data_IF_442790322329
#
_entry.id   IF_442790322329
#
_cell.length_a   1.000
_cell.length_b   1.000
_cell.length_c   1.000
_cell.angle_alpha   90.00
_cell.angle_beta   90.00
_cell.angle_gamma   90.00
#
_symmetry.space_group_name_H-M   'P 1'
#
loop_
_entity.id
_entity.type
_entity.pdbx_description
1 polymer ?
#
# COMPACT_ATOMS: atom_id res chain seq x y z
N UNK A 1 -1.42 14.09 -14.42
CA UNK A 1 -0.54 13.05 -13.67
C UNK A 1 -1.06 11.41 -13.60
N UNK A 2 0.00 10.88 -13.26
CA UNK A 2 -0.15 9.28 -13.31
C UNK A 2 0.05 8.33 -12.25
N UNK A 3 -0.18 7.31 -11.97
CA UNK A 3 -0.44 6.81 -11.02
C UNK A 3 0.96 6.12 -10.08
N UNK A 4 2.03 6.32 -11.14
CA UNK A 4 3.17 6.59 -10.49
C UNK A 4 3.78 7.59 -9.56
N UNK A 5 3.24 8.75 -9.86
CA UNK A 5 3.19 10.46 -9.26
C UNK A 5 2.36 9.75 -8.61
N UNK A 6 1.45 9.60 -8.36
CA UNK A 6 0.36 9.48 -7.00
C UNK A 6 1.05 8.57 -5.95
N UNK A 7 1.34 7.54 -6.07
CA UNK A 7 2.35 6.64 -5.53
C UNK A 7 3.20 7.31 -4.93
N UNK A 8 3.97 7.92 -5.46
CA UNK A 8 5.41 8.32 -5.03
C UNK A 8 5.15 9.98 -3.80
N UNK A 9 3.92 10.06 -4.16
CA UNK A 9 3.25 11.51 -3.08
C UNK A 9 2.73 10.55 -2.04
N UNK A 10 2.34 9.88 -2.31
CA UNK A 10 1.21 9.35 -1.20
C UNK A 10 2.52 8.37 -0.68
N UNK A 11 3.58 7.66 -0.57
CA UNK A 11 4.88 7.25 0.01
C UNK A 11 5.63 8.34 0.52
N UNK A 12 6.20 9.35 0.17
CA UNK A 12 6.37 10.70 0.79
C UNK A 12 5.23 11.65 2.21
N UNK A 13 3.75 11.32 1.42
CA UNK A 13 3.36 11.57 2.76
C UNK A 13 3.17 10.95 4.30
N UNK A 14 3.24 9.36 3.44
CA UNK A 14 3.77 8.26 4.86
C UNK A 14 4.90 8.29 5.80
N UNK A 15 6.13 8.70 5.02
CA UNK A 15 7.13 8.81 5.32
C UNK A 15 7.41 9.96 6.08
N UNK A 16 7.26 10.74 5.94
CA UNK A 16 6.92 12.51 6.10
C UNK A 16 6.09 13.31 6.55
N UNK A 17 4.64 13.34 5.58
CA UNK A 17 4.13 14.04 5.99
C UNK A 17 2.97 13.54 7.41
N UNK A 18 2.93 12.63 7.89
CA UNK A 18 2.28 12.29 8.99
C UNK A 18 3.11 13.12 9.92
N UNK A 19 3.90 13.34 10.22
CA UNK A 19 4.76 13.88 11.17
C UNK A 19 4.76 15.70 11.04
N UNK A 20 4.44 15.84 10.19
CA UNK A 20 3.98 17.48 9.79
C UNK A 20 2.46 17.65 10.22
N UNK A 21 1.92 16.68 10.44
CA UNK A 21 0.16 16.82 10.42
C UNK A 21 -0.23 17.71 9.20
N UNK A 22 0.33 17.60 8.28
CA UNK A 22 0.02 17.61 6.62
C UNK A 22 -1.64 16.94 6.93
N UNK A 23 -2.60 17.46 5.77
CA UNK A 23 -3.85 16.52 5.33
C UNK A 23 -3.34 15.45 4.39
N UNK A 24 -4.22 14.69 4.20
CA UNK A 24 -3.92 13.49 3.60
C UNK A 24 -3.82 13.74 2.03
N UNK A 25 -3.49 13.48 1.40
CA UNK A 25 -3.61 14.22 0.08
C UNK A 25 -4.25 13.50 -1.13
N UNK A 26 -5.07 12.32 -0.20
CA UNK A 26 -6.16 11.74 -1.48
C UNK A 26 -7.18 11.25 -0.37
N UNK A 27 -8.68 12.00 -0.29
CA UNK A 27 -9.48 11.81 0.32
C UNK A 27 -10.22 9.96 -0.20
N UNK A 28 -10.53 9.66 0.67
CA UNK A 28 -11.49 8.34 0.61
C UNK A 28 -12.81 8.63 -0.12
N UNK A 29 -12.85 8.65 -1.13
CA UNK A 29 -14.26 8.49 -1.75
C UNK A 29 -14.71 7.38 -1.84
N UNK A 30 -16.23 6.86 -1.62
CA UNK A 30 -16.75 5.77 -2.33
C UNK A 30 -16.64 5.23 -3.59
N UNK A 31 -15.78 5.78 -4.47
CA UNK A 31 -15.81 5.49 -5.95
C UNK A 31 -14.37 4.86 -6.37
N UNK A 32 -13.33 5.54 -4.73
CA UNK A 32 -11.94 5.44 -5.16
C UNK A 32 -11.63 4.83 -3.70
N UNK A 33 -11.94 4.27 -2.77
CA UNK A 33 -11.81 3.34 -1.60
C UNK A 33 -10.50 3.05 -1.69
N UNK A 34 -9.63 2.51 -2.71
CA UNK A 34 -8.30 2.57 -2.28
C UNK A 34 -7.32 3.52 -2.42
N UNK A 35 -6.48 3.56 -1.31
CA UNK A 35 -5.31 4.49 -2.01
C UNK A 35 -4.55 4.14 -2.95
N UNK A 36 -3.74 4.80 -3.74
CA UNK A 36 -2.84 4.37 -5.16
C UNK A 36 -1.63 3.43 -4.31
N UNK A 37 -1.14 3.95 -3.19
CA UNK A 37 -0.18 3.08 -2.68
C UNK A 37 -0.24 2.08 -2.25
N UNK A 38 -1.71 1.46 -1.59
CA UNK A 38 -2.49 0.29 -1.14
C UNK A 38 -2.68 -0.42 -2.82
N UNK A 39 -3.13 0.02 -3.84
CA UNK A 39 -3.53 -0.62 -4.67
C UNK A 39 -2.30 -1.18 -5.84
N UNK A 40 -1.06 -0.25 -5.26
CA UNK A 40 0.36 -0.87 -6.29
C UNK A 40 0.76 -2.37 -5.00
N UNK A 41 0.82 -2.04 -4.03
CA UNK A 41 0.99 -3.16 -2.61
C UNK A 41 0.20 -4.29 -2.71
N UNK A 42 -0.98 -4.14 -3.15
CA UNK A 42 -1.88 -5.33 -3.11
C UNK A 42 -1.36 -6.12 -4.61
N UNK A 43 -1.63 -5.11 -5.21
CA UNK A 43 -0.66 -6.01 -7.02
C UNK A 43 0.88 -6.87 -6.72
N UNK A 44 1.68 -5.67 -6.25
CA UNK A 44 2.70 -6.63 -5.68
C UNK A 44 2.94 -7.62 -5.08
N UNK A 45 2.05 -8.03 -4.09
CA UNK A 45 1.56 -9.20 -3.03
C UNK A 45 1.47 -10.03 -3.39
N UNK A 46 -0.07 -9.87 -3.76
CA UNK A 46 -0.60 -11.38 -4.45
C UNK A 46 -0.15 -11.64 -5.31
N UNK A 47 -0.03 -10.75 -6.63
CA UNK A 47 0.09 -11.44 -7.86
C UNK A 47 1.70 -11.71 -8.16
N UNK A 48 2.69 -11.49 -7.23
CA UNK A 48 4.53 -11.69 -7.67
C UNK A 48 4.79 -11.77 -6.72
N UNK A 49 4.95 -11.38 -5.24
CA UNK A 49 5.52 -11.59 -4.15
C UNK A 49 5.06 -13.01 -3.54
N UNK A 50 3.71 -13.41 -3.05
CA UNK A 50 3.41 -14.60 -2.57
C UNK A 50 3.56 -15.30 -3.50
N UNK A 51 2.94 -15.63 -4.88
CA UNK A 51 2.71 -16.23 -5.89
C UNK A 51 4.54 -16.79 -5.68
N UNK A 52 5.49 -16.22 -5.86
CA UNK A 52 6.61 -16.39 -5.98
C UNK A 52 7.55 -17.07 -4.96
N UNK A 53 7.31 -16.47 -4.00
CA UNK A 53 7.25 -16.87 -2.72
C UNK A 53 6.73 -18.51 -2.25
N UNK A 54 5.73 -18.87 -2.68
CA UNK A 54 5.00 -20.20 -2.76
C UNK A 54 5.95 -20.90 -3.36
N UNK A 55 5.98 -20.24 -4.95
CA UNK A 55 6.33 -21.28 -6.32
C UNK A 55 8.26 -21.87 -5.61
N UNK A 56 9.06 -20.78 -5.24
CA UNK A 56 10.32 -21.14 -4.96
C UNK A 56 9.89 -22.27 -3.55
N UNK A 57 9.34 -22.22 -2.84
CA UNK A 57 9.26 -23.36 -1.79
C UNK A 57 8.90 -24.46 -1.97
N UNK A 58 7.94 -24.47 -2.97
CA UNK A 58 7.37 -25.85 -3.64
C UNK A 58 8.72 -26.53 -4.56
N UNK A 59 9.49 -25.72 -5.31
CA UNK A 59 10.46 -26.09 -5.93
C UNK A 59 11.83 -26.83 -5.24
N UNK A 60 11.78 -26.14 -3.98
CA UNK A 60 12.58 -26.67 -2.84
C UNK A 60 12.57 -27.89 -2.44
N UNK A 61 11.46 -28.37 -1.95
CA UNK A 61 10.48 -29.45 -1.46
C UNK A 61 10.54 -30.26 -2.53
N UNK A 62 10.30 -30.04 -3.59
CA UNK A 62 10.10 -30.59 -4.75
C UNK A 62 11.48 -31.38 -5.56
N UNK A 63 12.76 -30.77 -4.56
CA UNK A 63 14.28 -31.12 -5.08
C UNK A 63 14.69 -32.71 -5.31
N UNK A 64 13.95 -33.14 -4.00
CA UNK A 64 14.43 -34.50 -3.40
C UNK A 64 13.87 -35.59 -4.91
N UNK A 65 12.35 -35.32 -4.93
CA UNK A 65 11.52 -36.08 -5.73
C UNK A 65 11.60 -36.03 -7.53
N UNK A 66 12.05 -34.19 -7.88
CA UNK A 66 12.64 -34.00 -9.16
C UNK A 66 13.49 -32.96 -9.20
N UNK A 67 14.41 -33.98 -9.23
CA UNK A 67 15.98 -33.29 -9.59
C UNK A 67 16.39 -32.24 -10.85
N UNK A 68 15.85 -33.38 -11.70
CA UNK A 68 15.59 -32.16 -12.97
C UNK A 68 15.28 -31.01 -12.86
N UNK A 69 13.83 -30.64 -12.74
CA UNK A 69 12.70 -29.70 -12.49
C UNK A 69 13.63 -28.56 -12.08
N UNK A 70 13.66 -28.49 -10.07
CA UNK A 70 15.01 -28.07 -10.01
C UNK A 70 16.84 -27.58 -10.39
N UNK A 71 16.97 -28.13 -11.42
CA UNK A 71 18.05 -28.25 -11.58
C UNK A 71 17.68 -26.79 -13.28
N UNK A 72 16.78 -26.83 -13.94
CA UNK A 72 16.23 -26.33 -14.73
C UNK A 72 16.34 -24.57 -14.44
N UNK A 73 16.07 -24.31 -12.66
CA UNK A 73 15.82 -23.33 -11.97
C UNK A 73 17.37 -23.08 -11.24
N UNK A 74 18.38 -23.52 -11.51
CA UNK A 74 19.75 -23.55 -10.72
C UNK A 74 19.96 -24.22 -9.72
N UNK A 75 18.98 -24.99 -9.00
CA UNK A 75 19.12 -26.42 -8.18
C UNK A 75 18.98 -25.11 -6.41
N UNK A 76 19.35 -25.67 -6.05
CA UNK A 76 19.41 -25.38 -4.83
C UNK A 76 20.26 -24.16 -4.41
N UNK A 77 21.57 -24.06 -4.77
CA UNK A 77 22.44 -22.74 -4.68
C UNK A 77 22.07 -21.79 -5.26
N UNK A 78 21.23 -21.84 -5.95
CA UNK A 78 20.47 -20.98 -6.78
C UNK A 78 19.23 -20.54 -5.55
N UNK A 79 18.08 -21.35 -5.77
CA UNK A 79 16.51 -21.20 -5.31
C UNK A 79 17.12 -20.83 -3.96
N UNK A 80 18.32 -21.42 -3.17
CA UNK A 80 18.06 -21.26 -1.25
C UNK A 80 17.91 -19.87 -1.10
N UNK A 81 19.07 -18.95 -1.51
CA UNK A 81 19.37 -17.61 -1.41
C UNK A 81 18.47 -16.87 -1.97
N UNK A 82 17.58 -17.10 -3.07
CA UNK A 82 16.47 -16.50 -4.06
C UNK A 82 15.32 -16.91 -3.05
N UNK A 83 14.64 -17.77 -2.30
CA UNK A 83 13.63 -18.11 -1.69
C UNK A 83 14.17 -17.03 -0.18
N UNK A 84 15.49 -16.65 0.63
CA UNK A 84 15.38 -15.99 1.46
C UNK A 84 15.03 -14.91 0.89
N UNK A 85 15.77 -14.56 -0.11
CA UNK A 85 15.82 -13.13 -0.81
C UNK A 85 14.02 -12.11 -0.27
N UNK A 86 13.61 -13.28 -1.12
CA UNK A 86 11.80 -13.05 -1.37
C UNK A 86 11.34 -13.34 -0.04
N UNK A 87 11.44 -14.16 0.53
CA UNK A 87 11.22 -13.82 2.26
C UNK A 87 11.42 -12.61 2.96
N UNK A 88 13.18 -12.13 2.88
CA UNK A 88 13.18 -11.14 4.05
C UNK A 88 12.68 -9.74 3.29
N UNK A 89 12.20 -10.11 1.45
CA UNK A 89 11.34 -8.60 1.05
C UNK A 89 10.06 -8.73 1.87
N UNK A 90 9.73 -9.72 1.87
CA UNK A 90 8.16 -10.38 2.74
C UNK A 90 8.20 -9.97 3.57
N UNK A 91 9.18 -10.18 4.81
CA UNK A 91 9.30 -9.96 6.44
C UNK A 91 9.16 -8.57 6.28
N UNK A 92 10.52 -7.39 5.71
CA UNK A 92 10.03 -6.20 5.53
C UNK A 92 8.79 -5.45 5.19
N UNK A 93 8.23 -5.97 4.59
CA UNK A 93 6.68 -5.73 3.97
C UNK A 93 5.70 -5.72 5.23
N UNK A 94 5.55 -7.01 5.76
CA UNK A 94 4.81 -7.18 6.85
C UNK A 94 5.03 -6.17 7.91
N UNK A 95 6.36 -5.28 7.97
CA UNK A 95 7.15 -4.75 9.58
C UNK A 95 6.30 -3.33 9.00
N UNK A 96 6.69 -2.83 7.71
CA UNK A 96 5.71 -1.38 7.16
C UNK A 96 4.45 -1.40 7.03
N UNK A 97 4.01 -2.73 6.61
CA UNK A 97 2.40 -2.69 6.84
C UNK A 97 2.05 -2.50 7.89
N UNK A 98 2.42 -3.45 9.14
CA UNK A 98 2.14 -2.95 10.47
C UNK A 98 2.50 -1.52 10.93
N UNK A 99 3.51 -0.66 10.72
CA UNK A 99 3.68 0.03 10.67
C UNK A 99 2.61 1.17 10.20
N UNK A 100 2.32 0.98 8.83
CA UNK A 100 1.20 1.90 8.55
C UNK A 100 -0.20 2.02 8.88
N UNK A 101 -0.01 0.42 9.06
CA UNK A 101 -1.51 -0.02 9.65
C UNK A 101 -1.83 1.11 11.03
N UNK A 102 -0.61 1.11 12.28
CA UNK A 102 -0.93 1.58 13.39
C UNK A 102 -0.43 2.90 13.49
N UNK A 103 -0.56 3.79 12.34
CA UNK A 103 -0.02 5.63 12.24
C UNK A 103 -1.20 5.86 11.80
N UNK A 104 -2.62 5.27 11.69
CA UNK A 104 -3.53 6.34 11.47
C UNK A 104 -3.85 7.73 12.82
N UNK A 105 -4.77 7.87 12.85
CA UNK A 105 -5.07 9.22 13.50
C UNK A 105 -5.37 8.76 14.94
N UNK A 106 -5.60 7.53 14.83
CA UNK A 106 -5.67 6.84 16.53
C UNK A 106 -5.21 5.05 15.80
N UNK A 107 -3.90 4.70 16.40
CA UNK A 107 -3.44 3.19 16.41
C UNK A 107 -4.23 1.91 15.87
N UNK A 108 -5.47 2.18 16.51
CA UNK A 108 -6.38 1.06 16.58
C UNK A 108 -7.52 1.26 15.48
N UNK A 109 -7.91 2.70 15.28
CA UNK A 109 -8.88 2.90 13.84
C UNK A 109 -8.42 1.84 12.88
N UNK A 110 -7.74 1.98 12.17
CA UNK A 110 -7.67 0.71 11.48
C UNK A 110 -7.97 -0.10 11.51
N UNK A 111 -6.97 -0.90 12.44
CA UNK A 111 -7.20 -2.37 13.01
C UNK A 111 -8.13 -2.65 13.07
N UNK A 112 -9.85 -2.01 14.11
CA UNK A 112 -11.13 -1.87 14.37
C UNK A 112 -11.88 -1.66 13.16
N UNK A 113 -11.66 -1.00 11.91
CA UNK A 113 -12.11 -0.83 10.57
C UNK A 113 -12.25 -2.23 9.88
N UNK A 114 -10.98 -2.81 9.94
CA UNK A 114 -10.70 -4.09 9.08
C UNK A 114 -11.39 -5.28 10.15
N UNK A 115 -11.70 -5.07 11.11
CA UNK A 115 -12.60 -6.21 12.08
C UNK A 115 -13.95 -6.51 11.60
N UNK A 116 -14.03 -4.94 11.99
CA UNK A 116 -15.64 -4.48 11.99
C UNK A 116 -16.48 -3.97 10.62
N UNK A 117 -15.40 -4.20 9.70
CA UNK A 117 -16.07 -3.45 8.40
C UNK A 117 -16.61 -1.99 7.91
N UNK A 118 -16.23 -1.40 8.58
CA UNK A 118 -16.85 -0.01 9.09
C UNK A 118 -15.87 0.83 9.45
N UNK A 119 -15.55 2.08 8.53
CA UNK A 119 -14.32 2.94 9.05
C UNK A 119 -15.37 4.34 8.96
N UNK A 120 -14.91 5.24 10.03
CA UNK A 120 -15.46 6.81 10.59
C UNK A 120 -14.83 7.24 9.08
N UNK A 121 -15.25 8.11 8.23
CA UNK A 121 -14.57 9.18 7.22
C UNK A 121 -14.72 10.37 7.90
N UNK A 122 -13.50 11.29 8.44
CA UNK A 122 -13.61 12.43 8.85
C UNK A 122 -14.27 13.19 7.58
N UNK A 123 -15.49 14.44 7.68
CA UNK A 123 -15.43 14.52 6.05
C UNK A 123 -14.88 16.15 6.52
N UNK A 124 -13.33 16.44 6.13
CA UNK A 124 -12.82 17.38 6.07
C UNK A 124 -13.70 18.24 5.12
N UNK A 125 -14.12 19.61 5.96
CA UNK A 125 -14.95 20.55 5.22
C UNK A 125 -13.73 20.55 3.90
N UNK A 126 -14.63 21.04 2.74
CA UNK A 126 -14.38 21.72 1.34
C UNK A 126 -14.11 23.21 2.14
N UNK A 127 -13.04 23.86 1.92
CA UNK A 127 -12.97 25.25 2.00
C UNK A 127 -12.96 25.70 0.92
N UNK A 128 -14.23 25.30 -0.52
CA UNK A 128 -13.99 25.88 -1.42
C UNK A 128 -15.97 26.46 -1.30
N UNK A 129 -15.85 27.50 -0.48
CA UNK A 129 -16.45 28.63 -0.90
C UNK A 129 -15.78 29.68 -1.16
N UNK A 130 -15.34 29.80 -1.75
CA UNK A 130 -14.71 31.56 -2.75
C UNK A 130 -16.07 32.30 -2.14
N UNK A 131 -15.60 33.20 -1.87
CA UNK A 131 -17.08 34.18 -1.82
C UNK A 131 -17.15 34.52 -3.29
N UNK A 132 -17.87 35.10 -4.17
CA UNK A 132 -17.89 35.74 -5.19
C UNK A 132 -17.87 37.39 -5.02
N UNK A 133 -16.82 37.72 -4.73
CA UNK A 133 -16.36 38.97 -5.10
C UNK A 133 -17.09 39.50 -6.39
N UNK A 134 -17.95 40.14 -7.22
CA UNK A 134 -19.23 40.59 -7.43
C UNK A 134 -19.39 42.28 -7.21
N UNK A 135 -18.32 43.19 -7.82
CA UNK A 135 -19.30 44.40 -7.49
C UNK A 135 -20.24 44.78 -8.63
N UNK A 136 -21.50 45.55 -7.70
CA UNK A 136 -22.29 46.10 -8.95
C UNK A 136 -22.86 46.95 -7.45
N UNK A 137 -22.22 48.21 -7.77
CA UNK A 137 -23.15 49.32 -7.62
C UNK A 137 -23.86 49.62 -8.51
N UNK A 138 -25.09 51.23 -8.08
CA UNK A 138 -26.00 51.89 -8.81
C UNK A 138 -27.52 51.41 -8.50
N UNK A 139 -28.32 52.55 -8.06
CA UNK A 139 -29.90 52.52 -8.10
C UNK A 139 -30.07 52.27 -7.12
N UNK A 140 -30.81 53.45 -5.54
CA UNK A 140 -31.28 54.64 -6.04
C UNK A 140 -31.12 55.47 -4.89
#
# INVERSE_FOLDING_TARGET
YGFFDEAIVQAKYYLRGIFKGAGHPFEKRPEKKLNPLQQATYFAILNVLLPLQILTGALMMGVQQFPQVAGWFGGLPFLAPFHSLVAWTFAAFIVGHVYLTTTGPRPLTSLKAMVNGWEDVEAHPHADAQEPTGSEEVSE
#
